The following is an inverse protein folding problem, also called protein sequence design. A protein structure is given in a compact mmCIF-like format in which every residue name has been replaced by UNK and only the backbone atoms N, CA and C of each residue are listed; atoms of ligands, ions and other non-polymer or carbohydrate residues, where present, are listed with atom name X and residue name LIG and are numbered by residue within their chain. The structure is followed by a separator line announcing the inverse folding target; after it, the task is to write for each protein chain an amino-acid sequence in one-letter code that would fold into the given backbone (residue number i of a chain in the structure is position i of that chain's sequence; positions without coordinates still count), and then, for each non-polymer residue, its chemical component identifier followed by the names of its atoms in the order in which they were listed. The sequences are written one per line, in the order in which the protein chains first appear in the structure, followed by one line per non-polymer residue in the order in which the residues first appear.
data_IF_539034226574
#
_entry.id   IF_539034226574
#
_cell.length_a   1.000
_cell.length_b   1.000
_cell.length_c   1.000
_cell.angle_alpha   90.00
_cell.angle_beta   90.00
_cell.angle_gamma   90.00
#
_symmetry.space_group_name_H-M   'P 1'
#
loop_
_entity.id
_entity.type
_entity.pdbx_description
1 polymer ?
#
# COMPACT_ATOMS: atom_id res chain seq x y z
N UNK A 1 16.53 -57.92 -17.60
CA UNK A 1 15.81 -58.27 -16.85
C UNK A 1 15.88 -57.50 -15.41
N UNK A 2 17.01 -57.21 -14.71
CA UNK A 2 17.55 -56.44 -13.33
C UNK A 2 17.00 -54.64 -14.01
N UNK A 3 17.60 -54.53 -14.97
CA UNK A 3 17.04 -53.41 -15.79
C UNK A 3 15.58 -53.07 -15.63
N UNK A 4 14.92 -54.17 -15.96
CA UNK A 4 13.42 -53.76 -16.53
C UNK A 4 12.72 -53.49 -15.12
N UNK A 5 13.14 -54.78 -14.26
CA UNK A 5 12.71 -54.36 -12.61
C UNK A 5 12.92 -52.72 -11.98
N UNK A 6 13.81 -52.08 -12.10
CA UNK A 6 14.44 -50.78 -11.71
C UNK A 6 13.48 -49.85 -12.37
N UNK A 7 13.23 -50.01 -13.70
CA UNK A 7 12.75 -49.25 -14.84
C UNK A 7 11.55 -49.00 -14.21
N UNK A 8 10.65 -50.54 -13.83
CA UNK A 8 9.13 -50.59 -13.63
C UNK A 8 9.22 -49.87 -12.09
N UNK A 9 9.83 -50.29 -11.23
CA UNK A 9 10.12 -49.60 -9.95
C UNK A 9 10.02 -48.20 -10.05
N UNK A 10 11.22 -47.15 -10.90
CA UNK A 10 10.63 -46.05 -10.54
C UNK A 10 9.54 -45.56 -11.40
N UNK A 11 8.91 -45.89 -12.64
CA UNK A 11 7.90 -45.94 -12.96
C UNK A 11 6.68 -45.80 -11.70
N UNK A 12 6.57 -46.88 -11.18
CA UNK A 12 5.72 -46.84 -9.75
C UNK A 12 5.92 -45.92 -9.13
N UNK A 13 7.23 -45.31 -8.95
CA UNK A 13 7.45 -44.10 -7.73
C UNK A 13 7.07 -42.23 -8.38
N UNK A 14 7.26 -42.64 -9.89
CA UNK A 14 6.99 -41.33 -10.26
C UNK A 14 5.73 -40.95 -10.25
N UNK A 15 4.24 -41.46 -10.57
CA UNK A 15 3.12 -41.23 -10.14
C UNK A 15 2.84 -40.96 -9.02
N UNK A 16 3.04 -42.13 -7.56
CA UNK A 16 2.94 -41.56 -6.55
C UNK A 16 3.46 -40.53 -6.04
N UNK A 17 4.72 -40.04 -6.41
CA UNK A 17 5.34 -38.62 -6.01
C UNK A 17 4.45 -37.34 -6.67
N UNK A 18 4.15 -37.52 -7.91
CA UNK A 18 3.63 -36.59 -8.75
C UNK A 18 2.32 -36.57 -7.97
N UNK A 19 1.18 -37.76 -7.73
CA UNK A 19 -0.24 -37.84 -7.29
C UNK A 19 0.04 -37.04 -5.91
N UNK A 20 0.84 -37.18 -5.05
CA UNK A 20 1.17 -36.23 -3.80
C UNK A 20 1.24 -35.19 -4.06
N UNK A 21 2.74 -35.17 -4.91
CA UNK A 21 2.63 -33.47 -5.26
C UNK A 21 1.24 -32.33 -5.58
N UNK A 22 0.58 -33.27 -6.48
CA UNK A 22 -0.91 -33.08 -6.92
C UNK A 22 -1.73 -32.81 -5.94
N UNK A 23 -1.75 -33.63 -5.14
CA UNK A 23 -3.26 -33.80 -3.80
C UNK A 23 -2.48 -32.70 -2.99
N UNK A 24 -1.04 -32.34 -2.76
CA UNK A 24 -0.65 -31.61 -1.70
C UNK A 24 -0.15 -29.82 -2.22
N UNK A 25 -0.71 -30.27 -3.47
CA UNK A 25 -0.24 -28.51 -4.04
C UNK A 25 -1.93 -28.33 -4.04
N UNK A 26 -2.69 -29.35 -4.37
CA UNK A 26 -4.09 -29.08 -4.96
C UNK A 26 -4.76 -29.37 -3.42
N UNK A 27 -5.12 -28.39 -2.36
CA UNK A 27 -6.09 -27.68 -2.04
C UNK A 27 -6.61 -27.21 -2.87
N UNK A 28 -8.07 -27.22 -3.48
CA UNK A 28 -8.11 -26.16 -4.33
C UNK A 28 -8.97 -24.87 -4.16
N UNK A 29 -9.10 -24.88 -3.13
CA UNK A 29 -9.84 -24.32 -2.44
C UNK A 29 -9.13 -23.29 -1.82
N UNK A 30 -8.01 -23.82 -1.02
CA UNK A 30 -6.95 -22.77 -0.85
C UNK A 30 -5.57 -22.37 -1.85
N UNK A 31 -5.46 -23.06 -3.06
CA UNK A 31 -5.29 -21.78 -3.82
C UNK A 31 -5.64 -21.61 -4.82
N UNK A 32 -7.28 -21.26 -5.17
CA UNK A 32 -8.40 -20.18 -5.39
C UNK A 32 -8.42 -19.07 -4.11
N UNK A 33 -8.01 -19.20 -2.69
CA UNK A 33 -8.20 -18.50 -1.87
C UNK A 33 -7.11 -17.73 -1.89
N UNK A 34 -6.05 -17.88 -2.15
CA UNK A 34 -4.80 -17.24 -2.18
C UNK A 34 -4.81 -16.50 -3.75
N UNK A 35 -4.67 -17.19 -4.41
CA UNK A 35 -5.47 -16.13 -6.06
C UNK A 35 -6.13 -15.28 -5.50
N UNK A 36 -7.44 -15.19 -5.16
CA UNK A 36 -7.95 -14.40 -4.81
C UNK A 36 -7.60 -13.38 -4.67
N UNK A 37 -6.73 -13.13 -3.46
CA UNK A 37 -6.26 -12.47 -2.40
C UNK A 37 -4.74 -11.99 -2.70
N UNK A 38 -4.45 -12.12 -4.03
CA UNK A 38 -3.08 -11.86 -4.56
C UNK A 38 -3.47 -9.75 -5.21
N UNK A 39 -4.81 -10.25 -5.44
CA UNK A 39 -5.03 -8.76 -6.26
C UNK A 39 -5.01 -7.55 -5.29
N UNK A 40 -6.01 -8.06 -4.05
CA UNK A 40 -5.68 -7.09 -2.60
C UNK A 40 -4.17 -7.39 -2.54
N UNK A 41 -3.42 -7.90 -1.86
CA UNK A 41 -2.33 -7.65 -2.00
C UNK A 41 -1.38 -6.72 -2.74
N UNK A 42 -1.45 -6.66 -3.91
CA UNK A 42 -0.74 -6.12 -4.87
C UNK A 42 -1.03 -4.55 -4.80
N UNK A 43 -2.35 -4.46 -4.24
CA UNK A 43 -2.71 -2.78 -4.05
C UNK A 43 -2.64 -2.26 -2.61
N UNK A 44 -1.95 -3.09 -1.33
CA UNK A 44 -1.45 -2.94 -0.81
C UNK A 44 0.44 -2.65 -0.47
N UNK A 45 0.87 -3.02 -1.77
CA UNK A 45 2.66 -3.12 -2.27
C UNK A 45 2.56 -1.65 -2.97
N UNK A 46 1.45 -1.31 -3.45
CA UNK A 46 1.41 -0.04 -4.34
C UNK A 46 1.06 1.13 -3.34
N UNK A 47 0.01 1.18 -1.86
CA UNK A 47 -0.02 1.85 -0.73
C UNK A 47 0.90 1.97 -0.35
N UNK A 48 2.23 0.81 0.08
CA UNK A 48 3.65 0.90 0.54
C UNK A 48 4.10 2.23 0.11
N UNK A 49 4.37 1.88 -1.42
CA UNK A 49 5.20 2.75 -2.45
C UNK A 49 4.70 4.19 -2.12
N UNK A 50 3.23 4.31 -2.16
CA UNK A 50 2.99 5.90 -2.46
C UNK A 50 3.02 6.21 -1.45
N UNK A 51 2.89 5.46 0.03
CA UNK A 51 3.65 6.09 1.26
C UNK A 51 5.17 6.40 1.43
N UNK A 52 6.05 5.92 0.84
CA UNK A 52 7.24 6.38 1.38
C UNK A 52 7.50 7.04 0.35
N UNK A 53 6.75 7.44 -0.91
CA UNK A 53 7.15 8.96 -1.56
C UNK A 53 6.42 9.86 -1.00
N UNK A 54 5.39 9.93 0.29
CA UNK A 54 4.64 10.75 1.14
C UNK A 54 5.65 11.09 1.92
N UNK A 55 6.28 10.21 2.54
CA UNK A 55 7.24 10.49 3.73
C UNK A 55 8.43 10.81 3.45
N UNK A 56 9.05 10.37 2.48
CA UNK A 56 10.73 10.83 2.16
C UNK A 56 10.12 12.64 1.71
N UNK A 57 8.82 13.39 1.33
CA UNK A 57 8.58 14.50 1.02
C UNK A 57 8.27 14.83 2.21
N UNK A 58 7.82 14.35 2.72
CA UNK A 58 7.73 15.33 4.52
C UNK A 58 8.91 15.54 5.39
N UNK A 59 9.86 14.43 5.40
CA UNK A 59 11.21 14.69 6.12
C UNK A 59 11.65 15.55 5.16
N UNK A 60 11.57 15.86 3.74
CA UNK A 60 12.00 17.19 3.26
C UNK A 60 11.70 18.24 3.84
N UNK A 61 10.28 18.35 4.13
CA UNK A 61 9.72 19.61 4.83
C UNK A 61 9.76 20.15 5.73
N UNK A 62 10.34 18.89 6.90
CA UNK A 62 10.24 18.58 8.25
C UNK A 62 12.40 19.99 8.36
N UNK A 63 12.71 19.08 7.53
CA UNK A 63 14.36 19.98 7.73
C UNK A 63 14.39 21.10 7.01
N UNK A 64 13.61 21.67 6.15
CA UNK A 64 13.45 22.82 5.76
C UNK A 64 12.48 23.74 6.62
N UNK A 65 11.84 23.67 7.46
CA UNK A 65 11.40 24.51 8.29
C UNK A 65 12.17 24.15 9.58
N UNK A 66 12.65 23.43 10.27
CA UNK A 66 14.03 23.49 11.24
C UNK A 66 15.19 24.29 10.59
N UNK A 67 15.50 24.14 9.78
CA UNK A 67 16.66 25.04 8.99
C UNK A 67 16.45 26.52 8.63
N UNK A 68 15.08 26.53 9.16
CA UNK A 68 14.37 28.17 8.77
C UNK A 68 14.44 28.69 10.61
N UNK A 69 14.00 28.04 11.05
CA UNK A 69 13.76 27.85 12.57
C UNK A 69 15.33 28.05 13.40
N UNK A 70 16.52 27.48 12.94
CA UNK A 70 17.53 27.21 13.64
C UNK A 70 18.60 28.55 13.23
N UNK A 71 17.89 29.50 11.96
CA UNK A 71 18.80 30.34 11.25
C UNK A 71 17.92 32.11 12.50
N UNK A 72 17.57 31.81 13.24
CA UNK A 72 16.27 32.43 13.38
C UNK A 72 16.19 32.99 15.12
N UNK A 73 17.54 33.02 15.74
CA UNK A 73 17.70 33.34 17.47
C UNK A 73 17.96 35.11 17.29
N UNK A 74 17.83 35.57 16.11
CA UNK A 74 18.41 37.13 16.18
C UNK A 74 17.87 37.97 15.26
N UNK A 75 16.93 37.74 14.08
CA UNK A 75 16.44 38.35 12.99
C UNK A 75 15.44 37.89 12.11
N UNK A 76 13.80 37.74 12.55
CA UNK A 76 12.91 37.50 11.69
C UNK A 76 12.21 38.38 10.68
N UNK A 77 12.70 37.79 8.89
CA UNK A 77 12.42 38.81 8.05
C UNK A 77 11.01 38.47 8.01
N UNK A 78 9.90 39.17 7.31
CA UNK A 78 8.70 39.31 7.22
C UNK A 78 8.65 37.81 5.93
N UNK A 79 9.64 37.59 5.19
CA UNK A 79 9.69 37.03 4.05
C UNK A 79 9.42 35.46 4.60
N UNK A 80 10.20 35.28 5.51
CA UNK A 80 10.33 33.83 6.60
C UNK A 80 9.14 33.70 7.29
N UNK A 81 8.53 34.34 7.45
CA UNK A 81 7.20 34.33 8.48
C UNK A 81 6.32 33.94 6.93
N UNK A 82 6.50 34.45 6.37
CA UNK A 82 5.29 33.89 5.18
C UNK A 82 5.83 32.57 4.49
N UNK A 83 7.39 32.00 4.70
CA UNK A 83 7.59 30.83 4.07
C UNK A 83 6.88 29.74 4.84
N UNK A 84 7.54 29.84 5.92
CA UNK A 84 7.00 28.90 6.91
C UNK A 84 5.28 28.84 7.37
N UNK A 85 4.13 30.12 7.08
CA UNK A 85 3.18 29.81 7.32
C UNK A 85 2.58 28.55 5.96
N UNK A 86 3.16 28.73 5.11
CA UNK A 86 3.28 28.11 3.80
C UNK A 86 3.45 26.73 3.92
N UNK A 87 5.00 26.17 4.09
CA UNK A 87 4.74 25.25 4.70
C UNK A 87 4.20 24.60 6.19
N UNK A 88 4.02 24.81 6.59
CA UNK A 88 2.58 24.10 8.41
C UNK A 88 1.17 24.10 6.77
N UNK A 89 1.04 25.10 5.42
CA UNK A 89 -0.15 24.51 5.36
C UNK A 89 0.13 23.10 4.42
N UNK A 90 1.32 23.27 3.87
CA UNK A 90 2.08 22.12 3.16
C UNK A 90 2.16 20.77 3.93
N UNK A 91 2.55 20.55 5.32
CA UNK A 91 2.67 19.65 6.27
C UNK A 91 1.46 19.37 6.44
N UNK A 92 -0.05 20.05 6.38
CA UNK A 92 -1.05 19.50 6.79
C UNK A 92 -1.86 18.70 5.55
N UNK A 93 -1.54 18.94 4.59
CA UNK A 93 -2.16 18.38 3.45
C UNK A 93 -1.08 17.09 3.54
N UNK A 94 -0.18 16.81 3.76
CA UNK A 94 0.65 15.62 3.84
C UNK A 94 0.32 15.03 5.42
N UNK A 95 -0.18 15.42 5.80
CA UNK A 95 -0.62 14.81 7.40
C UNK A 95 -1.83 14.30 7.01
N UNK A 96 -2.51 14.88 6.09
CA UNK A 96 -3.96 14.68 5.20
C UNK A 96 -3.89 13.22 4.42
N UNK A 97 -3.47 13.13 3.64
CA UNK A 97 -2.58 12.18 2.70
C UNK A 97 -2.34 11.07 3.44
N UNK A 98 -1.39 11.11 4.62
CA UNK A 98 -1.02 9.90 5.20
C UNK A 98 -2.03 9.36 5.50
N UNK A 99 -3.07 10.23 6.46
CA UNK A 99 -4.12 9.20 7.27
C UNK A 99 -4.76 8.62 6.59
N UNK A 100 -5.62 9.22 5.60
CA UNK A 100 -6.35 8.43 4.18
C UNK A 100 -5.26 6.98 3.78
N UNK A 101 -4.27 7.02 3.25
CA UNK A 101 -3.81 5.83 2.92
C UNK A 101 -3.06 4.80 3.82
N UNK A 102 -3.45 5.53 4.93
CA UNK A 102 -2.77 4.70 5.94
C UNK A 102 -4.35 3.92 6.35
N UNK A 103 -5.15 4.45 6.45
CA UNK A 103 -6.80 4.16 6.49
C UNK A 103 -7.14 3.00 5.55
N UNK A 104 -6.80 3.42 4.25
CA UNK A 104 -7.05 2.45 3.08
C UNK A 104 -6.28 1.13 3.09
N UNK A 105 -4.84 0.90 3.80
CA UNK A 105 -4.12 -0.03 3.86
C UNK A 105 -4.01 -1.30 5.00
N UNK A 106 -5.15 -0.49 6.44
CA UNK A 106 -5.82 -1.32 7.20
C UNK A 106 -6.92 -1.50 6.71
N UNK A 107 -7.74 -0.97 5.67
CA UNK A 107 -9.10 -1.37 4.94
C UNK A 107 -8.62 -2.45 3.67
N UNK A 108 -7.79 -2.79 3.23
CA UNK A 108 -7.52 -3.96 2.52
C UNK A 108 -6.63 -4.65 3.05
N UNK A 109 -6.31 -4.42 4.20
CA UNK A 109 -5.79 -5.57 4.86
C UNK A 109 -6.67 -6.49 5.67
N UNK A 110 -7.56 -5.75 6.27
CA UNK A 110 -8.70 -6.65 6.34
C UNK A 110 -9.58 -7.01 5.47
N UNK A 111 -9.47 -6.87 4.22
CA UNK A 111 -10.31 -7.39 3.11
C UNK A 111 -9.67 -8.73 2.89
N UNK A 112 -7.95 -8.63 2.91
CA UNK A 112 -7.03 -9.82 2.56
C UNK A 112 -7.55 -11.27 4.14
N UNK A 113 -8.17 -10.32 5.05
CA UNK A 113 -8.32 -11.92 5.95
C UNK A 113 -9.70 -12.45 6.03
N UNK A 114 -10.44 -11.16 5.55
CA UNK A 114 -11.85 -11.87 5.21
C UNK A 114 -12.25 -12.63 3.95
N UNK A 115 -11.46 -12.27 3.12
CA UNK A 115 -11.25 -13.68 1.81
C UNK A 115 -10.66 -14.86 2.30
N UNK A 116 -9.45 -14.88 3.22
CA UNK A 116 -8.96 -16.05 4.20
C UNK A 116 -10.26 -16.99 4.65
N UNK A 117 -10.83 -15.73 5.75
CA UNK A 117 -11.90 -16.62 6.08
C UNK A 117 -13.54 -17.13 5.28
N UNK A 118 -13.35 -16.28 4.30
CA UNK A 118 -14.63 -16.76 3.35
C UNK A 118 -14.12 -18.33 2.93
N UNK A 119 -13.12 -18.54 2.89
CA UNK A 119 -12.47 -19.99 2.47
C UNK A 119 -13.07 -21.13 3.49
N UNK A 120 -14.04 -20.98 4.29
CA UNK A 120 -14.07 -21.86 5.65
C UNK A 120 -15.75 -21.64 6.37
N UNK A 121 -16.11 -20.53 5.63
CA UNK A 121 -17.91 -20.09 6.15
C UNK A 121 -18.83 -19.99 4.72
N UNK A 122 -19.55 -20.52 4.69
CA UNK A 122 -20.25 -20.51 3.44
C UNK A 122 -21.52 -18.96 3.08
N UNK A 123 -21.25 -18.93 4.26
CA UNK A 123 -22.07 -16.91 3.83
C UNK A 123 -21.49 -16.27 3.46
N UNK A 124 -22.72 -15.51 2.61
CA UNK A 124 -22.80 -15.01 1.53
C UNK A 124 -21.98 -13.36 1.97
N UNK A 125 -20.41 -13.54 2.10
CA UNK A 125 -19.82 -12.63 2.58
C UNK A 125 -18.99 -12.00 1.72
N UNK A 126 -19.30 -11.83 0.18
CA UNK A 126 -19.13 -11.60 -0.72
C UNK A 126 -19.69 -9.84 -1.08
N UNK A 127 -20.81 -9.18 -0.50
CA UNK A 127 -21.28 -8.68 -0.58
C UNK A 127 -20.91 -7.45 0.59
N UNK A 128 -20.09 -7.47 1.40
CA UNK A 128 -19.35 -7.43 2.68
C UNK A 128 -18.24 -6.96 2.30
N UNK A 129 -17.36 -8.02 1.74
CA UNK A 129 -15.87 -8.08 0.72
C UNK A 129 -16.08 -6.71 -0.15
N UNK A 130 -16.99 -7.18 -1.36
CA UNK A 130 -17.53 -5.97 -2.26
C UNK A 130 -17.27 -4.19 -1.76
N UNK A 131 -18.61 -4.32 -0.40
CA UNK A 131 -18.59 -2.72 0.05
C UNK A 131 -17.00 -2.75 0.70
N UNK A 132 -16.59 -3.33 1.50
CA UNK A 132 -15.13 -2.94 1.95
C UNK A 132 -13.67 -2.51 0.83
N UNK A 133 -13.78 -3.22 -0.24
CA UNK A 133 -13.34 -2.91 -1.27
C UNK A 133 -13.43 -1.17 -2.01
N UNK A 134 -15.05 -0.93 -2.18
CA UNK A 134 -15.45 0.21 -2.43
C UNK A 134 -14.65 1.05 -1.78
N UNK A 135 -15.18 1.01 -0.33
CA UNK A 135 -14.53 2.07 0.71
C UNK A 135 -13.03 2.06 0.69
N UNK A 136 -12.23 0.95 0.29
CA UNK A 136 -10.74 0.90 -0.10
C UNK A 136 -9.97 1.86 -0.90
N UNK A 137 -11.14 1.92 -2.13
CA UNK A 137 -10.49 2.39 -3.45
C UNK A 137 -11.13 4.30 -2.73
N UNK A 138 -11.98 4.37 -2.06
CA UNK A 138 -12.40 5.38 -1.81
C UNK A 138 -11.46 6.52 -0.75
N UNK A 139 -10.96 5.66 0.38
CA UNK A 139 -9.85 6.14 1.18
C UNK A 139 -8.58 6.87 -0.07
N UNK A 140 -8.24 5.73 -0.12
CA UNK A 140 -7.39 5.93 -1.24
C UNK A 140 -7.27 6.88 -2.25
N UNK A 141 -8.47 7.19 -3.12
CA UNK A 141 -8.24 7.93 -4.08
C UNK A 141 -8.79 9.45 -2.94
N UNK A 142 -9.15 9.18 -2.03
CA UNK A 142 -9.09 10.40 -1.06
C UNK A 142 -7.47 11.17 -0.48
N UNK A 143 -6.34 9.92 -0.23
CA UNK A 143 -5.24 10.38 0.41
C UNK A 143 -4.91 10.70 -0.77
N UNK A 144 -4.94 9.87 -1.87
CA UNK A 144 -4.11 10.62 -3.38
C UNK A 144 -4.81 12.09 -3.52
N UNK A 145 -5.56 12.65 -3.24
CA UNK A 145 -6.30 13.81 -3.63
C UNK A 145 -5.88 14.73 -2.47
N UNK A 146 -5.38 14.65 -1.64
CA UNK A 146 -4.43 15.33 -0.86
C UNK A 146 -3.04 15.31 -1.28
N UNK A 147 -2.26 13.86 -1.08
CA UNK A 147 -1.09 14.51 -2.26
C UNK A 147 -0.85 15.13 -3.11
N UNK A 148 -2.43 14.91 -4.41
CA UNK A 148 -2.27 16.09 -5.25
C UNK A 148 -2.36 17.20 -5.32
N UNK A 149 -2.99 17.71 -4.68
CA UNK A 149 -3.05 19.22 -3.57
C UNK A 149 -1.91 19.72 -3.23
N UNK A 150 -0.96 18.92 -2.77
CA UNK A 150 0.10 19.11 -1.85
C UNK A 150 0.90 19.52 -2.84
N UNK A 151 1.22 18.89 -4.08
CA UNK A 151 1.95 19.02 -5.19
C UNK A 151 2.11 20.11 -5.91
N UNK A 152 0.51 20.23 -6.11
CA UNK A 152 -0.19 21.17 -6.55
C UNK A 152 0.56 23.04 -5.95
N UNK A 153 0.16 22.73 -4.60
CA UNK A 153 0.66 23.78 -3.82
C UNK A 153 2.43 23.99 -3.73
N UNK A 154 3.10 23.11 -3.70
CA UNK A 154 4.54 22.87 -4.14
C UNK A 154 4.65 23.21 -5.26
N UNK A 155 4.35 23.04 -6.49
CA UNK A 155 4.56 24.12 -7.96
C UNK A 155 4.30 24.88 -7.81
N UNK A 156 3.03 25.47 -7.22
CA UNK A 156 3.02 27.28 -7.00
C UNK A 156 3.52 28.19 -6.45
N UNK A 157 4.06 27.23 -5.15
CA UNK A 157 5.30 27.90 -4.40
C UNK A 157 6.41 28.14 -5.12
N UNK A 158 6.70 27.26 -5.53
CA UNK A 158 8.09 27.30 -6.57
C UNK A 158 8.09 28.75 -7.48
N UNK A 159 6.66 28.90 -7.89
CA UNK A 159 6.91 30.16 -8.45
C UNK A 159 7.07 31.21 -7.36
N UNK A 160 7.92 31.52 -6.99
CA UNK A 160 7.57 33.15 -6.16
C UNK A 160 8.68 34.00 -7.27
N UNK A 161 7.27 35.27 -7.15
CA UNK A 161 7.65 36.19 -8.37
C UNK A 161 8.81 36.59 -8.92
N UNK A 162 9.55 36.60 -9.84
CA UNK A 162 10.57 37.57 -10.13
C UNK A 162 10.55 39.05 -9.98
N UNK A 163 11.18 39.57 -8.73
CA UNK A 163 11.77 41.24 -8.47
C UNK A 163 10.63 41.19 -7.16
#
# INVERSE_FOLDING_TARGET
MVLDLLAAAADARLPFALEIFERTASTPRVQQVVQLSLAPAFLLSGIGAIMNVIMSRMIWIARRVENIEEKLEEHRTPRQTRELGWLMRRRRLMQGAIMFSTASAVMISAVIGMLFISAYITAQIGTLIAFMWVLTMALLVTGLGFFLLETRLAAIGAQAPKQ
#
